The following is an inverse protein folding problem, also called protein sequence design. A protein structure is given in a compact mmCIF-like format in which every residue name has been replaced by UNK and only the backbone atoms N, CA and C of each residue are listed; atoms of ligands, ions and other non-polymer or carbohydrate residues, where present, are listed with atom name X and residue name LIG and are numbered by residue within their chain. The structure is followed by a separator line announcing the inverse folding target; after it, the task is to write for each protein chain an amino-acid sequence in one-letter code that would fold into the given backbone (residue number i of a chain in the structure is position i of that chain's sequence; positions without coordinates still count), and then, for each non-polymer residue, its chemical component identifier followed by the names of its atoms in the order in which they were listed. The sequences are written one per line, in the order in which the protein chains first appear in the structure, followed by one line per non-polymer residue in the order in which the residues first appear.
data_IF_883595028466
#
_entry.id   IF_883595028466
#
_cell.length_a   1.000
_cell.length_b   1.000
_cell.length_c   1.000
_cell.angle_alpha   90.00
_cell.angle_beta   90.00
_cell.angle_gamma   90.00
#
_symmetry.space_group_name_H-M   'P 1'
#
loop_
_entity.id
_entity.type
_entity.pdbx_description
1 polymer ?
#
# COMPACT_ATOMS: atom_id res chain seq x y z
N UNK A 1 -28.47 33.26 -33.51
CA UNK A 1 -29.06 32.28 -33.13
C UNK A 1 -27.88 31.03 -32.24
N UNK A 2 -28.75 31.03 -31.03
CA UNK A 2 -27.80 30.23 -30.23
C UNK A 2 -27.55 28.78 -30.47
N UNK A 3 -26.93 28.00 -30.81
CA UNK A 3 -26.49 26.83 -31.69
C UNK A 3 -25.96 26.08 -29.93
N UNK A 4 -26.76 25.90 -28.64
CA UNK A 4 -26.43 25.21 -27.82
C UNK A 4 -26.64 23.81 -28.22
N UNK A 5 -25.29 22.98 -28.65
CA UNK A 5 -25.35 21.83 -28.87
C UNK A 5 -25.44 21.18 -27.13
N UNK A 6 -26.16 20.57 -27.14
CA UNK A 6 -26.18 19.17 -25.76
C UNK A 6 -25.63 18.29 -26.26
N UNK A 7 -24.01 18.30 -26.13
CA UNK A 7 -23.73 17.38 -26.31
C UNK A 7 -24.29 16.30 -25.34
N UNK A 8 -24.53 15.03 -25.43
CA UNK A 8 -25.45 13.85 -24.99
C UNK A 8 -23.87 13.40 -24.50
N UNK A 9 -23.71 13.57 -23.07
CA UNK A 9 -22.72 12.73 -22.42
C UNK A 9 -22.59 11.29 -22.60
N UNK A 10 -21.28 10.56 -23.12
CA UNK A 10 -20.62 9.32 -23.64
C UNK A 10 -21.22 8.78 -22.25
N UNK A 11 -22.02 7.56 -22.48
CA UNK A 11 -22.12 6.67 -21.44
C UNK A 11 -21.47 5.21 -21.58
N UNK A 12 -20.83 4.95 -20.85
CA UNK A 12 -19.87 3.40 -21.01
C UNK A 12 -20.71 2.40 -19.62
N UNK A 13 -21.31 1.47 -20.87
CA UNK A 13 -21.42 0.01 -20.30
C UNK A 13 -20.24 -0.49 -19.61
N UNK A 14 -20.54 -1.39 -17.91
CA UNK A 14 -19.18 -1.65 -17.70
C UNK A 14 -19.99 -2.86 -16.62
N UNK A 15 -19.05 -3.81 -16.57
CA UNK A 15 -19.48 -4.49 -14.94
C UNK A 15 -19.93 -4.00 -13.40
N UNK A 16 -19.74 -2.95 -13.66
CA UNK A 16 -20.10 -1.65 -12.65
C UNK A 16 -21.46 -0.84 -12.51
N UNK A 17 -21.75 -1.05 -13.83
CA UNK A 17 -22.61 -0.27 -14.52
C UNK A 17 -22.56 0.43 -15.48
N UNK A 18 -23.23 1.36 -15.50
CA UNK A 18 -23.27 3.11 -16.55
C UNK A 18 -22.51 4.19 -15.97
N UNK A 19 -21.01 4.61 -16.39
CA UNK A 19 -20.29 5.12 -15.93
C UNK A 19 -20.46 6.01 -16.90
N UNK A 20 -20.96 7.53 -16.89
CA UNK A 20 -20.91 8.77 -17.30
C UNK A 20 -18.88 9.63 -16.98
N UNK A 21 -18.24 9.22 -18.27
CA UNK A 21 -17.09 9.78 -18.46
C UNK A 21 -16.96 11.33 -18.05
N UNK A 22 -16.07 12.05 -17.47
CA UNK A 22 -15.31 13.68 -17.53
C UNK A 22 -15.55 14.00 -19.10
N UNK A 23 -16.26 14.83 -19.35
CA UNK A 23 -16.23 15.68 -20.88
C UNK A 23 -16.35 17.51 -20.30
N UNK A 24 -16.27 17.70 -19.21
CA UNK A 24 -16.64 18.95 -19.04
C UNK A 24 -15.12 19.32 -18.44
N UNK A 25 -14.89 20.37 -18.65
CA UNK A 25 -13.81 21.28 -18.17
C UNK A 25 -13.65 22.52 -17.37
N UNK A 26 -13.64 21.26 -16.30
CA UNK A 26 -13.26 22.21 -14.89
C UNK A 26 -12.44 23.30 -15.01
N UNK A 27 -13.11 25.01 -14.70
CA UNK A 27 -11.73 25.83 -14.52
C UNK A 27 -11.59 26.12 -13.03
N UNK A 28 -11.53 25.28 -12.17
CA UNK A 28 -11.13 25.07 -10.62
C UNK A 28 -9.24 25.44 -10.21
N UNK A 29 -8.81 24.81 -11.61
CA UNK A 29 -6.88 24.86 -11.27
C UNK A 29 -6.72 23.70 -10.82
N UNK A 30 -7.35 22.72 -11.01
CA UNK A 30 -6.97 21.50 -11.18
C UNK A 30 -6.62 20.47 -12.17
N UNK A 31 -5.17 19.99 -11.54
CA UNK A 31 -4.55 19.34 -13.14
C UNK A 31 -5.43 18.05 -13.70
N UNK A 32 -5.96 17.92 -14.72
CA UNK A 32 -6.70 17.27 -15.65
C UNK A 32 -6.05 15.94 -15.80
N UNK A 33 -6.89 14.60 -15.72
CA UNK A 33 -6.50 13.44 -15.81
C UNK A 33 -7.45 12.84 -16.10
N UNK A 34 -8.39 13.25 -17.48
CA UNK A 34 -9.60 13.29 -18.17
C UNK A 34 -9.82 12.53 -18.92
N UNK A 35 -8.93 11.26 -19.72
CA UNK A 35 -8.91 10.49 -20.63
C UNK A 35 -9.42 9.05 -20.22
N UNK A 36 -10.52 8.46 -20.78
CA UNK A 36 -10.63 7.74 -20.93
C UNK A 36 -9.29 6.46 -21.57
N UNK A 37 -8.85 5.96 -20.85
CA UNK A 37 -7.61 4.60 -21.30
C UNK A 37 -8.06 3.12 -21.33
N UNK A 38 -7.80 2.71 -22.41
CA UNK A 38 -8.37 1.67 -23.10
C UNK A 38 -6.83 0.52 -22.83
N UNK A 39 -6.39 -0.72 -22.92
CA UNK A 39 -5.44 -1.10 -22.94
C UNK A 39 -4.85 -1.62 -24.41
N UNK A 40 -3.82 -1.98 -24.87
CA UNK A 40 -3.22 -1.79 -26.18
C UNK A 40 -3.95 -2.77 -26.98
N UNK A 41 -4.91 -3.47 -26.42
CA UNK A 41 -5.48 -4.92 -27.24
C UNK A 41 -7.19 -4.58 -27.18
N UNK A 42 -7.26 -2.84 -26.32
CA UNK A 42 -8.30 -2.79 -27.20
C UNK A 42 -10.01 -2.41 -25.51
N UNK A 43 -9.78 -3.50 -24.73
CA UNK A 43 -10.38 -3.36 -23.44
C UNK A 43 -10.10 -2.33 -22.61
N UNK A 44 -11.31 -1.70 -21.73
CA UNK A 44 -11.76 -0.72 -21.04
C UNK A 44 -10.88 -0.71 -19.89
N UNK A 45 -9.74 0.01 -19.64
CA UNK A 45 -8.65 0.33 -18.44
C UNK A 45 -8.98 1.08 -17.48
N UNK A 46 -9.58 2.00 -17.60
CA UNK A 46 -9.89 3.63 -16.80
C UNK A 46 -10.61 4.43 -17.14
N UNK A 47 -11.69 4.87 -16.41
CA UNK A 47 -12.86 6.11 -16.81
C UNK A 47 -12.94 6.82 -15.58
N UNK A 48 -11.99 8.28 -16.04
CA UNK A 48 -12.42 9.55 -14.85
C UNK A 48 -13.81 9.84 -15.10
N UNK A 49 -14.57 9.79 -14.26
CA UNK A 49 -15.98 10.40 -13.81
C UNK A 49 -16.41 11.50 -14.00
N UNK A 50 -17.37 11.82 -14.50
CA UNK A 50 -18.13 13.29 -14.66
C UNK A 50 -18.64 13.22 -12.92
N UNK A 51 -17.89 14.27 -11.97
CA UNK A 51 -18.64 14.30 -10.96
C UNK A 51 -18.16 12.78 -10.11
N UNK A 52 -18.78 12.48 -9.09
CA UNK A 52 -18.55 11.00 -8.30
C UNK A 52 -19.96 10.52 -8.55
N UNK A 53 -19.62 9.13 -9.24
CA UNK A 53 -21.16 7.80 -9.08
C UNK A 53 -20.49 7.13 -8.14
N UNK A 54 -21.81 6.45 -7.14
CA UNK A 54 -21.70 5.10 -6.67
C UNK A 54 -21.45 3.93 -7.56
N UNK A 55 -20.35 3.10 -6.59
CA UNK A 55 -19.68 1.96 -7.07
C UNK A 55 -20.49 1.17 -6.18
N UNK A 56 -21.42 0.11 -6.61
CA UNK A 56 -21.94 -1.06 -5.62
C UNK A 56 -20.74 -2.10 -5.52
N UNK A 57 -19.95 -2.75 -4.29
CA UNK A 57 -19.27 -3.98 -4.64
C UNK A 57 -19.62 -4.59 -3.14
N UNK A 58 -18.83 -6.01 -2.87
CA UNK A 58 -19.06 -6.42 -1.96
C UNK A 58 -18.89 -6.14 -0.80
N UNK A 59 -17.92 -4.91 -0.57
CA UNK A 59 -17.12 -4.57 0.68
C UNK A 59 -18.07 -2.94 0.90
N UNK A 60 -18.93 -3.00 -0.04
CA UNK A 60 -19.76 -1.46 0.30
C UNK A 60 -20.07 -0.93 -0.87
N UNK A 61 -20.72 0.52 -0.89
CA UNK A 61 -20.85 1.35 -1.98
C UNK A 61 -20.36 2.43 -1.60
N UNK A 62 -19.40 2.50 -2.60
CA UNK A 62 -18.27 4.08 -2.71
C UNK A 62 -18.15 4.85 -3.64
N UNK A 63 -18.45 6.31 -3.25
CA UNK A 63 -18.15 6.96 -4.25
C UNK A 63 -16.84 7.40 -5.16
N UNK A 64 -16.57 7.56 -5.96
CA UNK A 64 -15.66 7.28 -6.97
C UNK A 64 -15.50 8.34 -8.20
N UNK A 65 -14.24 9.50 -8.42
CA UNK A 65 -14.33 10.08 -9.07
C UNK A 65 -13.21 9.20 -10.16
N UNK A 66 -12.51 8.27 -10.35
CA UNK A 66 -11.91 7.20 -10.95
C UNK A 66 -12.17 6.02 -10.74
N UNK A 67 -12.74 5.13 -11.96
CA UNK A 67 -12.44 3.47 -11.88
C UNK A 67 -11.63 3.28 -12.77
N UNK A 68 -10.92 1.83 -12.27
CA UNK A 68 -10.03 1.26 -13.24
C UNK A 68 -10.38 -0.38 -13.33
N UNK A 69 -9.96 -1.18 -14.37
CA UNK A 69 -10.38 -2.53 -14.59
C UNK A 69 -9.14 -3.47 -14.83
N UNK A 70 -9.47 -4.60 -14.79
CA UNK A 70 -8.62 -5.65 -15.15
C UNK A 70 -8.91 -5.73 -17.06
N UNK A 71 -8.13 -6.35 -17.47
CA UNK A 71 -8.00 -6.78 -19.05
C UNK A 71 -9.88 -7.61 -19.30
N UNK A 72 -10.48 -8.52 -18.16
CA UNK A 72 -11.83 -8.66 -18.27
C UNK A 72 -12.79 -8.04 -18.39
N UNK A 73 -12.89 -6.42 -18.36
CA UNK A 73 -13.59 -5.96 -17.87
C UNK A 73 -13.78 -5.91 -16.15
N UNK A 74 -13.59 -6.44 -15.69
CA UNK A 74 -13.52 -6.69 -14.14
C UNK A 74 -13.06 -5.51 -13.40
N UNK A 75 -13.96 -4.59 -12.35
CA UNK A 75 -13.27 -3.72 -10.94
C UNK A 75 -12.15 -4.19 -10.90
N UNK A 76 -11.19 -3.25 -10.98
CA UNK A 76 -10.12 -3.15 -10.33
C UNK A 76 -9.78 -2.79 -9.30
N UNK A 77 -9.80 -0.78 -9.29
CA UNK A 77 -9.58 0.07 -8.38
C UNK A 77 -10.66 0.88 -8.33
N UNK A 78 -11.43 1.37 -7.12
CA UNK A 78 -12.07 3.00 -7.03
C UNK A 78 -11.24 3.53 -7.09
N UNK A 79 -11.12 4.89 -7.26
CA UNK A 79 -10.61 5.95 -6.40
C UNK A 79 -11.70 7.16 -6.43
N UNK A 80 -11.55 7.24 -4.67
CA UNK A 80 -12.86 8.57 -4.27
C UNK A 80 -12.37 9.62 -4.90
N UNK A 81 -11.25 9.78 -4.89
CA UNK A 81 -10.82 11.55 -5.98
C UNK A 81 -9.93 10.61 -6.71
N UNK A 82 -9.89 11.81 -7.64
CA UNK A 82 -8.73 11.34 -8.88
C UNK A 82 -7.19 12.35 -8.71
N UNK A 83 -7.01 12.61 -7.29
CA UNK A 83 -5.59 13.08 -7.24
C UNK A 83 -5.12 14.18 -8.04
N UNK A 84 -5.62 15.18 -8.46
CA UNK A 84 -5.54 16.57 -9.07
C UNK A 84 -4.69 17.78 -8.47
N UNK A 85 -3.35 17.08 -7.91
CA UNK A 85 -2.50 17.90 -7.83
C UNK A 85 -1.75 18.95 -8.60
N UNK A 86 -1.89 20.33 -8.22
CA UNK A 86 -1.31 20.92 -9.48
C UNK A 86 -0.21 22.30 -8.19
N UNK A 87 0.07 23.39 -9.06
CA UNK A 87 1.08 24.11 -8.18
C UNK A 87 0.14 25.41 -7.44
N UNK A 88 -1.53 25.04 -7.94
CA UNK A 88 -2.23 26.17 -6.91
C UNK A 88 -3.03 24.88 -6.09
N UNK A 89 -3.29 23.52 -6.08
CA UNK A 89 -3.56 22.90 -5.73
C UNK A 89 -2.78 21.48 -4.92
N UNK A 90 -2.84 21.34 -3.26
CA UNK A 90 -1.77 20.94 -2.74
C UNK A 90 -2.14 19.42 -2.31
N UNK A 91 -1.64 18.42 -2.01
CA UNK A 91 -1.94 17.30 -0.94
C UNK A 91 -2.92 17.69 0.13
N UNK A 92 -3.09 18.93 0.84
CA UNK A 92 -3.66 18.82 1.82
C UNK A 92 -4.93 19.26 1.46
N UNK A 93 -5.13 20.14 0.08
CA UNK A 93 -6.54 20.62 -0.23
C UNK A 93 -7.00 19.46 -1.37
N UNK A 94 -6.87 18.34 -1.71
CA UNK A 94 -7.00 17.01 -2.25
C UNK A 94 -8.09 16.32 -0.92
N UNK A 95 -6.83 15.58 0.37
CA UNK A 95 -7.27 15.43 1.62
C UNK A 95 -8.29 16.45 2.07
N UNK A 96 -8.64 17.93 1.99
CA UNK A 96 -9.51 18.26 2.63
C UNK A 96 -11.05 17.59 2.04
N UNK A 97 -11.07 17.22 0.37
CA UNK A 97 -11.93 16.64 0.15
C UNK A 97 -12.64 15.41 0.65
N UNK A 98 -11.81 14.55 0.92
CA UNK A 98 -11.44 12.81 0.97
C UNK A 98 -12.66 13.05 2.14
N UNK A 99 -13.30 11.92 1.88
CA UNK A 99 -14.78 11.50 2.98
C UNK A 99 -14.01 9.77 3.70
N UNK A 100 -14.43 10.12 4.58
CA UNK A 100 -14.95 9.08 5.90
C UNK A 100 -15.55 7.76 5.47
N UNK A 101 -14.93 6.92 4.46
CA UNK A 101 -15.85 5.64 4.11
C UNK A 101 -16.11 4.60 4.96
N UNK A 102 -16.78 3.70 4.78
CA UNK A 102 -17.38 2.57 5.77
C UNK A 102 -16.95 1.25 4.93
N UNK A 103 -15.53 0.50 4.78
CA UNK A 103 -15.54 -0.38 4.10
C UNK A 103 -15.68 -1.64 5.06
N UNK A 104 -16.29 -2.99 5.02
CA UNK A 104 -16.93 -4.17 5.30
C UNK A 104 -15.47 -4.76 4.74
N UNK A 105 -14.66 -5.11 5.19
CA UNK A 105 -13.52 -5.56 5.21
C UNK A 105 -13.35 -7.13 5.86
N UNK A 106 -13.04 -8.54 5.35
CA UNK A 106 -12.85 -9.71 6.37
C UNK A 106 -12.62 -9.58 7.39
N UNK A 107 -11.60 -8.50 7.73
CA UNK A 107 -11.24 -8.80 9.28
C UNK A 107 -11.78 -7.59 10.11
N UNK A 108 -13.18 -7.19 9.49
CA UNK A 108 -14.36 -6.32 10.46
C UNK A 108 -14.26 -5.27 9.34
N UNK A 109 -15.22 -3.98 10.13
CA UNK A 109 -15.40 -3.03 9.56
C UNK A 109 -14.23 -1.96 9.88
N UNK A 110 -14.02 -1.07 8.73
CA UNK A 110 -12.60 -0.40 8.24
C UNK A 110 -13.19 1.34 8.22
N UNK A 111 -13.25 2.15 9.11
CA UNK A 111 -13.55 3.50 8.87
C UNK A 111 -12.20 4.45 8.54
N UNK A 112 -12.28 4.77 7.65
CA UNK A 112 -10.74 5.86 7.15
C UNK A 112 -11.36 6.70 5.99
N UNK A 113 -9.87 7.34 5.39
CA UNK A 113 -9.99 7.98 4.25
C UNK A 113 -9.60 7.17 3.08
N UNK A 114 -9.89 6.38 2.25
CA UNK A 114 -8.88 6.04 1.33
C UNK A 114 -8.92 6.49 0.17
N UNK A 115 -7.27 6.54 -0.31
CA UNK A 115 -6.42 6.71 -1.77
C UNK A 115 -7.88 5.86 -2.84
N UNK A 116 -7.83 4.94 -2.23
CA UNK A 116 -7.93 3.90 -3.40
C UNK A 116 -8.49 2.19 -2.54
N UNK A 117 -9.53 2.17 -3.28
CA UNK A 117 -10.25 0.50 -2.96
C UNK A 117 -9.95 -0.21 -4.13
N UNK A 118 -9.09 -1.44 -3.98
CA UNK A 118 -8.67 -2.59 -5.06
C UNK A 118 -9.37 -3.61 -4.55
N UNK A 119 -9.77 -4.27 -5.69
CA UNK A 119 -10.04 -5.85 -5.54
C UNK A 119 -10.26 -6.81 -6.85
N UNK A 120 -9.77 -8.23 -6.02
CA UNK A 120 -9.01 -8.94 -6.88
C UNK A 120 -9.80 -9.04 -8.39
N UNK A 121 -9.78 -9.35 -9.33
CA UNK A 121 -10.43 -9.30 -10.60
C UNK A 121 -11.42 -10.25 -10.46
N UNK A 122 -11.82 -11.01 -8.99
CA UNK A 122 -12.78 -12.41 -8.80
C UNK A 122 -13.65 -11.58 -8.38
N UNK A 123 -13.71 -10.55 -7.41
CA UNK A 123 -14.16 -9.49 -7.05
C UNK A 123 -13.85 -8.60 -5.62
N UNK A 124 -13.73 -10.24 -4.55
CA UNK A 124 -13.22 -9.68 -3.33
C UNK A 124 -12.10 -8.60 -2.89
N UNK A 125 -12.55 -8.09 -1.74
CA UNK A 125 -11.57 -7.03 -1.53
C UNK A 125 -9.80 -7.18 -1.41
N UNK A 126 -9.27 -6.46 -2.27
CA UNK A 126 -7.85 -6.95 -2.30
C UNK A 126 -6.68 -6.00 -1.01
N UNK A 127 -7.47 -4.81 -1.21
CA UNK A 127 -6.44 -3.49 -0.47
C UNK A 127 -7.43 -2.59 -0.39
N UNK A 128 -7.09 -2.04 0.82
CA UNK A 128 -7.35 -0.23 1.14
C UNK A 128 -6.02 0.42 0.86
N UNK A 129 -5.76 1.57 0.07
CA UNK A 129 -4.71 2.22 0.38
C UNK A 129 -5.24 3.69 1.39
N UNK A 130 -4.84 4.02 2.40
CA UNK A 130 -5.05 5.24 3.05
C UNK A 130 -4.11 6.46 2.94
N UNK A 131 -4.82 8.06 2.72
CA UNK A 131 -4.33 9.16 2.83
C UNK A 131 -3.27 8.86 3.91
N UNK A 132 -2.22 9.87 3.13
CA UNK A 132 -1.13 10.37 3.75
C UNK A 132 -1.32 11.19 5.43
N UNK A 133 -0.68 10.75 6.54
CA UNK A 133 -1.19 10.93 8.14
C UNK A 133 -2.64 10.25 8.35
N UNK A 134 -3.37 9.49 7.42
CA UNK A 134 -4.64 8.36 7.81
C UNK A 134 -4.05 6.99 8.77
N UNK A 135 -4.07 6.78 9.90
CA UNK A 135 -4.00 5.78 10.66
C UNK A 135 -5.26 4.92 11.03
N UNK A 136 -4.92 3.67 11.04
CA UNK A 136 -6.54 2.76 11.76
C UNK A 136 -5.85 1.41 12.66
N UNK A 137 -6.76 1.37 13.56
CA UNK A 137 -6.52 0.47 14.67
C UNK A 137 -7.00 -0.99 13.93
N UNK A 138 -6.34 -2.55 13.33
CA UNK A 138 -6.44 -3.36 13.12
C UNK A 138 -6.38 -4.90 14.00
N UNK A 139 -7.37 -5.79 14.16
CA UNK A 139 -7.10 -7.31 14.13
C UNK A 139 -6.09 -7.69 13.27
N UNK A 140 -4.67 -7.74 13.48
CA UNK A 140 -4.26 -8.99 12.79
C UNK A 140 -3.79 -10.19 13.53
N UNK A 141 -3.02 -11.12 12.66
CA UNK A 141 -2.10 -12.44 13.86
C UNK A 141 -1.19 -12.12 14.33
N UNK A 142 -0.67 -11.01 14.25
CA UNK A 142 0.14 -10.51 15.45
C UNK A 142 -0.29 -9.61 16.56
N UNK A 143 -1.48 -9.77 16.70
CA UNK A 143 -2.52 -8.71 17.63
C UNK A 143 -2.69 -7.48 16.99
N UNK A 144 -3.20 -6.78 17.79
CA UNK A 144 -3.73 -5.32 17.28
C UNK A 144 -3.29 -4.25 17.00
N UNK A 145 -2.86 -3.71 15.44
CA UNK A 145 -1.80 -2.95 15.29
C UNK A 145 -2.20 -1.87 14.75
N UNK A 146 -1.85 -0.82 15.10
CA UNK A 146 -2.29 0.65 14.15
C UNK A 146 -1.52 0.91 12.92
N UNK A 147 -2.32 0.95 12.08
CA UNK A 147 -1.76 0.92 10.54
C UNK A 147 -1.66 2.45 9.68
N UNK A 148 -0.69 2.71 9.36
CA UNK A 148 -0.59 3.43 8.00
C UNK A 148 -0.50 3.05 6.84
N UNK A 149 -0.89 4.23 6.22
CA UNK A 149 -0.69 4.21 4.42
C UNK A 149 -1.30 2.69 3.74
N UNK A 150 -1.93 1.54 4.43
CA UNK A 150 -2.80 0.96 3.43
C UNK A 150 -2.49 -0.86 4.56
N UNK A 151 -3.64 -1.49 3.93
CA UNK A 151 -4.24 -3.00 4.51
C UNK A 151 -4.20 -3.84 3.23
N UNK A 152 -3.29 -5.04 2.83
CA UNK A 152 -3.85 -6.15 2.12
C UNK A 152 -4.65 -7.41 2.60
N UNK A 153 -5.27 -7.94 1.76
CA UNK A 153 -6.06 -9.00 2.05
C UNK A 153 -5.84 -10.44 0.97
N UNK A 154 -5.50 -11.51 1.64
CA UNK A 154 -5.60 -12.82 1.00
C UNK A 154 -6.63 -12.97 0.33
N UNK A 155 -7.18 -13.99 -0.71
CA UNK A 155 -8.55 -13.90 -2.21
C UNK A 155 -9.56 -14.95 -0.30
N UNK A 156 -8.69 -15.22 0.65
CA UNK A 156 -9.74 -16.11 1.85
C UNK A 156 -10.07 -14.96 2.52
N UNK A 157 -9.90 -13.58 2.32
CA UNK A 157 -9.95 -12.95 3.38
C UNK A 157 -9.39 -12.37 4.74
N UNK A 158 -8.00 -13.25 4.90
CA UNK A 158 -7.01 -13.26 5.81
C UNK A 158 -5.52 -11.94 5.55
N UNK A 159 -5.85 -11.45 6.45
CA UNK A 159 -4.77 -9.91 6.13
C UNK A 159 -3.29 -10.70 5.62
N UNK A 160 -2.92 -10.43 4.37
CA UNK A 160 -2.01 -10.38 3.92
C UNK A 160 -0.54 -9.64 4.03
N UNK A 161 -0.68 -8.20 4.28
CA UNK A 161 -0.10 -7.34 4.57
C UNK A 161 -0.55 -6.21 5.74
N UNK A 162 0.24 -5.38 6.08
CA UNK A 162 0.06 -4.26 6.91
C UNK A 162 1.57 -3.17 6.97
N UNK A 163 1.27 -1.65 6.87
CA UNK A 163 2.54 -1.02 7.33
C UNK A 163 2.29 -0.47 8.66
N UNK A 164 3.13 -1.08 9.83
CA UNK A 164 2.75 -0.48 10.91
C UNK A 164 2.77 1.14 10.93
N UNK A 165 1.81 2.35 12.21
CA UNK A 165 2.60 3.45 12.13
C UNK A 165 3.60 3.92 13.14
N UNK A 166 3.98 2.55 13.91
CA UNK A 166 5.17 3.04 14.66
C UNK A 166 5.83 1.56 15.12
N UNK A 167 6.72 1.64 15.60
CA UNK A 167 7.59 0.27 15.64
C UNK A 167 7.13 -0.48 16.34
N UNK A 168 6.93 -1.86 16.50
CA UNK A 168 6.28 -2.84 16.84
C UNK A 168 7.11 -4.41 17.02
N UNK A 169 6.76 -4.99 18.56
CA UNK A 169 7.76 -6.48 18.22
C UNK A 169 6.48 -7.52 18.09
N UNK A 170 6.99 -8.19 17.12
CA UNK A 170 6.40 -9.04 17.06
C UNK A 170 7.38 -10.57 16.94
N UNK A 171 6.32 -11.44 17.55
CA UNK A 171 6.65 -12.82 17.30
C UNK A 171 7.52 -13.15 16.44
N UNK A 172 8.33 -13.89 15.80
CA UNK A 172 8.54 -14.45 14.61
C UNK A 172 9.54 -16.18 14.72
N UNK A 173 9.26 -17.06 13.84
CA UNK A 173 10.12 -18.86 13.87
C UNK A 173 11.60 -18.03 14.32
N UNK A 174 12.07 -16.84 14.11
CA UNK A 174 13.50 -16.80 14.60
C UNK A 174 13.53 -15.93 15.99
N UNK A 175 12.43 -15.53 16.44
CA UNK A 175 12.59 -14.72 17.84
C UNK A 175 11.63 -13.60 17.93
N UNK A 176 11.86 -12.46 18.59
CA UNK A 176 11.09 -11.55 18.45
C UNK A 176 11.89 -9.93 17.76
N UNK A 177 10.79 -9.60 16.78
CA UNK A 177 11.81 -8.65 15.57
C UNK A 177 10.93 -7.76 16.29
N UNK A 178 11.76 -6.04 15.87
CA UNK A 178 11.02 -4.90 15.80
C UNK A 178 10.55 -4.59 14.27
N UNK A 179 9.55 -4.48 13.98
CA UNK A 179 8.94 -4.22 13.02
C UNK A 179 8.64 -2.47 12.13
N UNK A 180 9.61 -2.29 11.56
CA UNK A 180 9.46 -0.64 11.34
C UNK A 180 9.98 -0.21 10.32
N UNK A 181 9.24 0.18 8.78
CA UNK A 181 10.14 0.93 7.63
C UNK A 181 9.68 2.19 8.22
N UNK A 182 10.76 3.51 8.01
CA UNK A 182 10.68 5.04 8.12
C UNK A 182 10.08 5.71 6.79
N UNK A 183 10.77 4.76 5.81
CA UNK A 183 10.49 5.36 4.24
C UNK A 183 10.04 4.11 3.18
N UNK A 184 8.67 3.72 3.80
CA UNK A 184 8.24 2.57 2.71
C UNK A 184 7.61 3.07 2.05
N UNK A 185 7.95 2.47 0.65
CA UNK A 185 7.79 2.81 -0.97
C UNK A 185 6.51 3.21 -1.20
N UNK A 186 6.29 4.62 -1.21
CA UNK A 186 5.06 5.42 -1.66
C UNK A 186 3.87 5.09 -1.09
N UNK A 187 2.90 5.34 -1.95
CA UNK A 187 1.42 5.02 -1.53
C UNK A 187 0.54 3.92 -1.52
N UNK A 188 1.40 2.66 -2.00
CA UNK A 188 0.47 1.68 -2.34
C UNK A 188 0.79 0.63 -0.90
N UNK A 189 -0.72 0.20 -0.99
CA UNK A 189 -0.82 -0.88 0.23
C UNK A 189 -0.04 -2.06 -0.33
N UNK A 190 0.09 -2.35 -0.80
CA UNK A 190 0.85 -3.88 -1.83
C UNK A 190 2.21 -4.17 -1.39
N UNK A 191 2.85 -2.73 -0.73
CA UNK A 191 4.39 -2.77 -0.22
C UNK A 191 4.28 -2.95 1.09
N UNK A 192 4.77 -3.66 1.73
CA UNK A 192 4.21 -3.52 3.59
C UNK A 192 5.58 -4.33 4.11
N UNK A 193 6.19 -3.46 5.31
CA UNK A 193 6.70 -4.11 6.43
C UNK A 193 6.36 -5.10 6.82
N UNK A 194 4.94 -5.27 7.31
CA UNK A 194 4.55 -6.74 7.62
C UNK A 194 3.77 -7.32 6.95
N UNK A 195 3.83 -8.64 6.81
CA UNK A 195 3.55 -9.58 5.66
C UNK A 195 2.97 -11.08 6.18
N UNK A 196 2.52 -11.51 6.06
CA UNK A 196 1.44 -12.63 6.57
C UNK A 196 1.06 -13.74 5.54
N UNK A 197 1.65 -15.02 5.43
CA UNK A 197 0.81 -16.07 5.02
C UNK A 197 -0.76 -16.10 5.13
N UNK A 198 -1.55 -16.94 4.33
CA UNK A 198 -2.77 -16.92 4.11
C UNK A 198 -2.89 -17.90 5.66
N UNK A 199 -2.69 -18.42 6.38
CA UNK A 199 -2.92 -19.22 7.65
C UNK A 199 -2.23 -18.27 8.81
N UNK A 200 -1.98 -17.05 8.48
CA UNK A 200 -1.35 -15.94 9.11
C UNK A 200 -0.11 -16.20 9.98
N UNK A 201 0.39 -16.95 9.63
CA UNK A 201 1.76 -16.66 10.14
C UNK A 201 3.16 -15.52 9.29
N UNK A 202 3.59 -14.95 9.86
CA UNK A 202 4.00 -13.79 9.47
C UNK A 202 5.50 -14.48 8.75
N UNK A 203 5.52 -13.67 7.52
CA UNK A 203 6.40 -14.55 5.92
C UNK A 203 7.40 -13.21 5.90
N UNK A 204 6.99 -11.95 6.39
CA UNK A 204 8.01 -10.95 6.23
C UNK A 204 7.98 -9.73 6.76
N UNK A 205 9.15 -9.40 7.27
CA UNK A 205 9.42 -8.14 8.28
C UNK A 205 10.61 -7.33 7.40
N UNK A 206 10.09 -6.37 7.93
CA UNK A 206 11.28 -4.82 7.77
C UNK A 206 11.45 -4.47 9.05
N UNK A 207 12.74 -4.19 9.04
CA UNK A 207 13.54 -3.90 10.69
C UNK A 207 14.37 -2.46 10.39
N UNK A 208 14.46 -1.82 11.21
CA UNK A 208 15.62 -0.36 11.21
C UNK A 208 16.25 -0.91 12.26
N UNK A 209 16.14 -2.05 13.38
CA UNK A 209 15.95 -2.20 14.75
C UNK A 209 17.38 -3.21 15.48
N UNK A 210 16.59 -4.36 14.21
CA UNK A 210 17.40 -5.52 14.39
C UNK A 210 18.34 -5.89 13.16
N UNK A 211 19.33 -6.87 13.52
CA UNK A 211 20.32 -7.33 12.95
C UNK A 211 20.15 -9.06 12.96
N UNK A 212 20.33 -9.51 12.12
CA UNK A 212 20.25 -11.23 11.69
C UNK A 212 21.79 -12.11 12.05
N UNK A 213 22.19 -13.18 12.56
CA UNK A 213 22.98 -13.36 12.53
C UNK A 213 23.45 -14.69 12.74
N UNK A 214 23.48 -15.18 11.13
CA UNK A 214 23.59 -16.69 11.00
C UNK A 214 24.70 -17.14 11.10
N UNK A 215 24.78 -18.69 12.12
CA UNK A 215 26.63 -19.40 12.52
C UNK A 215 25.92 -20.42 11.43
N UNK A 216 27.53 -20.35 10.10
CA UNK A 216 27.72 -21.41 9.23
C UNK A 216 28.44 -22.48 9.57
N UNK A 217 28.92 -22.32 11.16
CA UNK A 217 29.70 -23.04 11.10
C UNK A 217 30.75 -23.03 12.04
N UNK A 218 31.79 -23.76 12.49
CA UNK A 218 32.40 -24.01 13.68
C UNK A 218 33.58 -22.55 14.25
N UNK A 219 33.26 -21.21 13.09
CA UNK A 219 34.09 -19.61 13.37
C UNK A 219 33.27 -19.09 12.51
N UNK A 220 32.59 -19.75 11.37
CA UNK A 220 31.57 -18.37 10.64
C UNK A 220 30.26 -17.78 10.18
N UNK A 221 30.11 -16.66 11.05
CA UNK A 221 29.34 -15.93 10.86
C UNK A 221 29.10 -14.66 9.61
N UNK A 222 27.46 -15.21 9.38
CA UNK A 222 27.18 -13.86 8.53
C UNK A 222 26.27 -13.00 8.99
N UNK A 223 26.30 -11.93 8.92
CA UNK A 223 25.66 -10.94 9.93
C UNK A 223 24.92 -9.89 8.31
N UNK A 224 23.70 -10.06 8.88
CA UNK A 224 22.43 -9.20 8.00
C UNK A 224 21.68 -7.61 8.79
N UNK A 225 22.38 -6.84 8.67
CA UNK A 225 21.80 -5.50 9.49
C UNK A 225 21.02 -4.47 7.87
N UNK A 226 20.26 -3.31 8.52
CA UNK A 226 20.12 -2.21 7.91
C UNK A 226 21.26 -1.64 7.32
N UNK A 227 21.00 -0.84 6.88
CA UNK A 227 22.52 0.13 6.77
C UNK A 227 21.84 1.31 6.09
N UNK A 228 22.50 2.69 6.21
CA UNK A 228 23.01 3.96 6.10
C UNK A 228 23.18 4.18 4.52
N UNK A 229 22.42 4.96 3.94
CA UNK A 229 22.79 5.74 2.78
C UNK A 229 22.45 7.18 2.58
N UNK A 230 23.75 7.95 2.35
CA UNK A 230 23.99 8.99 2.44
C UNK A 230 23.14 9.73 0.88
N UNK A 231 22.19 10.78 1.28
CA UNK A 231 21.48 11.18 -0.10
C UNK A 231 22.37 12.15 -0.95
N UNK A 232 22.22 11.77 -2.26
CA UNK A 232 22.82 12.53 -3.53
C UNK A 232 23.21 13.91 -3.50
N UNK A 233 22.18 14.77 -2.78
CA UNK A 233 21.93 16.08 -2.91
C UNK A 233 22.73 16.49 -1.44
N UNK A 234 23.22 15.75 -0.64
CA UNK A 234 24.08 16.39 0.94
C UNK A 234 23.91 16.74 2.04
N UNK A 235 23.93 15.74 2.82
CA UNK A 235 23.50 16.13 4.23
C UNK A 235 22.79 15.30 5.15
N UNK A 236 21.85 14.88 4.36
CA UNK A 236 20.76 13.45 4.83
C UNK A 236 21.16 12.22 4.81
N UNK A 237 20.38 11.58 5.75
CA UNK A 237 20.90 10.28 5.80
C UNK A 237 19.64 9.50 5.70
N UNK A 238 19.61 8.37 4.78
CA UNK A 238 18.23 7.56 4.92
C UNK A 238 18.81 6.36 5.71
N UNK A 239 18.13 5.15 6.17
CA UNK A 239 18.51 4.26 7.00
C UNK A 239 17.42 3.00 6.08
N UNK A 240 18.18 2.02 5.06
CA UNK A 240 17.56 1.28 4.22
C UNK A 240 17.07 -0.12 5.36
N UNK A 241 16.36 -0.34 5.87
CA UNK A 241 15.64 -1.37 6.39
C UNK A 241 16.28 -2.92 6.05
N UNK A 242 16.45 -3.88 7.08
CA UNK A 242 16.69 -5.15 6.43
C UNK A 242 15.20 -5.82 6.37
N UNK A 243 15.16 -5.92 5.23
CA UNK A 243 14.05 -7.25 4.88
C UNK A 243 14.28 -8.45 5.21
N UNK A 244 13.30 -8.99 5.64
CA UNK A 244 13.62 -10.69 6.13
C UNK A 244 12.35 -11.59 6.09
N UNK A 245 12.59 -12.09 4.76
CA UNK A 245 11.80 -13.36 4.02
C UNK A 245 11.38 -14.84 5.11
N UNK A 246 10.84 -15.43 5.12
CA UNK A 246 10.98 -16.28 6.64
C UNK A 246 9.34 -17.92 6.03
N UNK A 247 9.63 -17.58 4.70
CA UNK A 247 8.55 -18.56 3.86
C UNK A 247 9.20 -19.50 3.83
N UNK A 248 8.33 -20.85 4.17
CA UNK A 248 8.90 -22.46 3.59
C UNK A 248 9.67 -23.12 3.83
N UNK A 249 10.32 -22.21 5.71
CA UNK A 249 11.22 -22.43 6.30
C UNK A 249 12.59 -21.93 6.24
N UNK A 250 12.60 -21.30 4.88
CA UNK A 250 13.75 -20.63 4.89
C UNK A 250 13.61 -19.14 5.37
N UNK A 251 15.14 -18.68 6.08
CA UNK A 251 14.99 -17.06 6.00
C UNK A 251 16.42 -16.82 4.75
N UNK A 252 15.36 -15.57 4.41
CA UNK A 252 15.97 -14.93 3.09
C UNK A 252 16.17 -12.90 3.78
N UNK A 253 17.34 -12.67 4.33
CA UNK A 253 17.48 -10.99 4.54
C UNK A 253 17.84 -11.23 3.34
N UNK A 254 17.41 -9.78 3.03
CA UNK A 254 17.51 -9.00 1.86
C UNK A 254 17.91 -7.60 1.77
N UNK A 255 19.22 -7.73 1.29
CA UNK A 255 19.69 -6.14 1.23
C UNK A 255 20.51 -6.36 -0.04
N UNK A 256 20.75 -4.76 -0.50
CA UNK A 256 21.41 -4.47 -2.11
C UNK A 256 22.32 -5.56 -2.75
N UNK A 257 22.90 -6.01 -1.64
CA UNK A 257 24.33 -6.65 -1.85
C UNK A 257 24.08 -8.02 -1.49
N UNK A 258 22.82 -8.99 -1.23
CA UNK A 258 23.51 -10.48 -0.90
C UNK A 258 21.74 -10.83 -0.76
N UNK A 259 21.44 -12.17 -0.53
CA UNK A 259 20.49 -13.26 -0.48
C UNK A 259 21.34 -14.38 0.40
N UNK A 260 20.34 -14.26 1.81
CA UNK A 260 21.03 -15.65 2.05
C UNK A 260 20.10 -16.58 2.20
N UNK A 261 19.85 -18.22 1.98
CA UNK A 261 19.23 -18.58 2.19
C UNK A 261 19.42 -19.86 3.21
N UNK A 262 18.80 -19.79 4.91
CA UNK A 262 18.82 -21.19 5.05
C UNK A 262 18.47 -22.75 4.70
N UNK A 263 19.29 -23.25 4.75
CA UNK A 263 18.51 -24.48 4.25
C UNK A 263 17.69 -24.89 5.33
N UNK A 264 17.00 -26.28 4.93
CA UNK A 264 16.09 -27.39 5.71
C UNK A 264 16.33 -27.31 7.30
N UNK A 265 17.67 -26.57 7.82
CA UNK A 265 17.81 -27.23 8.54
C UNK A 265 18.11 -26.03 9.82
N UNK A 266 17.60 -25.62 10.30
CA UNK A 266 18.22 -24.29 11.34
C UNK A 266 19.29 -24.57 11.45
N UNK A 267 20.12 -23.29 11.07
CA UNK A 267 21.10 -22.93 11.74
C UNK A 267 21.02 -22.14 12.95
N UNK A 268 21.69 -22.05 14.31
CA UNK A 268 21.20 -21.19 15.27
C UNK A 268 21.39 -19.49 14.76
N UNK A 269 20.55 -19.37 14.65
CA UNK A 269 20.13 -17.85 14.14
C UNK A 269 19.80 -17.35 15.49
N UNK A 270 20.88 -15.64 15.90
CA UNK A 270 20.34 -15.06 16.61
C UNK A 270 19.73 -13.43 16.36
N UNK A 271 18.85 -13.08 17.07
CA UNK A 271 18.41 -11.78 16.79
C UNK A 271 19.19 -11.10 17.80
N UNK A 272 20.02 -9.85 17.22
CA UNK A 272 20.27 -8.77 18.45
C UNK A 272 19.97 -7.65 17.74
N UNK A 273 19.84 -6.24 18.79
CA UNK A 273 19.42 -4.93 18.49
C UNK A 273 20.61 -4.36 17.81
N UNK A 274 20.25 -3.42 16.66
CA UNK A 274 20.69 -2.62 16.02
C UNK A 274 20.68 -1.38 16.08
N UNK A 275 21.96 -0.59 16.37
CA UNK A 275 21.92 0.90 16.95
C UNK A 275 22.75 1.38 15.94
N UNK A 276 22.19 2.91 15.63
CA UNK A 276 22.55 3.33 14.59
C UNK A 276 22.53 5.00 15.56
N UNK A 277 23.48 6.04 15.03
CA UNK A 277 23.34 7.16 15.91
C UNK A 277 22.58 8.26 15.00
N UNK A 278 21.30 7.93 14.42
CA UNK A 278 20.71 8.81 13.27
C UNK A 278 19.46 8.98 13.94
N UNK A 279 18.87 10.09 14.41
CA UNK A 279 17.78 10.46 14.47
C UNK A 279 16.71 10.22 13.58
N UNK A 280 16.02 9.09 13.68
CA UNK A 280 14.50 8.30 12.71
C UNK A 280 13.45 9.58 13.31
N UNK A 281 13.57 10.27 13.82
CA UNK A 281 12.39 11.10 13.86
C UNK A 281 12.29 12.23 13.43
N UNK A 282 12.87 12.36 12.57
CA UNK A 282 13.26 13.87 11.29
C UNK A 282 12.70 13.63 10.43
N UNK A 283 11.10 14.50 10.24
CA UNK A 283 10.34 14.57 9.05
C UNK A 283 11.13 14.84 7.56
N UNK A 284 10.86 13.46 6.75
CA UNK A 284 11.07 14.11 5.75
C UNK A 284 10.47 15.13 5.48
N UNK A 285 10.65 16.47 4.42
CA UNK A 285 10.03 17.76 4.17
C UNK A 285 9.28 17.23 3.11
N UNK A 286 7.61 17.50 3.19
CA UNK A 286 6.51 17.45 2.71
C UNK A 286 7.34 17.85 1.77
N UNK A 287 6.97 17.07 -0.15
CA UNK A 287 7.24 18.30 -1.48
C UNK A 287 5.54 18.65 -1.51
#
# INVERSE_FOLDING_TARGET
MNDTAILEKPEISTSVGMLIPTVTHEEDGRKKNDEIRYFSTGELRSVPLEGSAEIMTSAGTFPAELVTFYKSGNLKRIFPLNGRISAYWTEEDEYSLAETLEIQSPSGEVKTKPIYIQFYETGELQSVALWPGETIEIETPAGLINVRKGITFHKNGTIASCEPADEISVKTVIGDIFVYDPDPDGIKAESSTLAFTDEGEISCVSTVSNRVIVNKGMSSKAVYSPYIISSYCGGEYTVVPLKIDLENGKISCMNMSGTFKAGNTWSPVNIEMFSHNINLNKKLCSF
#
